data_IF_831996372593
#
_entry.id   IF_831996372593
#
_cell.length_a   1.000
_cell.length_b   1.000
_cell.length_c   1.000
_cell.angle_alpha   90.00
_cell.angle_beta   90.00
_cell.angle_gamma   90.00
#
_symmetry.space_group_name_H-M   'P 1'
#
loop_
_entity.id
_entity.type
_entity.pdbx_description
1 polymer ?
#
# COMPACT_ATOMS: atom_id res chain seq x y z
N UNK A 1 -27.49 -1.58 14.37
CA UNK A 1 -26.72 -1.63 15.86
C UNK A 1 -25.70 -0.71 15.88
N UNK A 2 -24.95 -0.72 14.74
CA UNK A 2 -23.16 -0.29 13.95
C UNK A 2 -23.54 1.15 14.52
N UNK A 3 -23.00 1.73 15.42
CA UNK A 3 -23.09 3.29 15.54
C UNK A 3 -21.31 3.73 15.64
N UNK A 4 -20.51 3.14 16.08
CA UNK A 4 -18.93 3.43 15.97
C UNK A 4 -18.23 2.62 15.10
N UNK A 5 -17.59 2.55 14.13
CA UNK A 5 -16.50 2.04 13.30
C UNK A 5 -15.53 2.36 12.91
N UNK A 6 -14.22 2.34 13.30
CA UNK A 6 -13.51 2.61 13.06
C UNK A 6 -12.09 1.92 11.61
N UNK A 7 -11.74 2.12 10.91
CA UNK A 7 -10.57 1.44 10.18
C UNK A 7 -9.08 1.97 10.26
N UNK A 8 -8.33 1.20 10.97
CA UNK A 8 -7.42 1.24 11.53
C UNK A 8 -6.73 0.45 10.07
N UNK A 9 -5.37 0.51 9.93
CA UNK A 9 -3.87 -0.42 9.49
C UNK A 9 -2.93 0.73 8.21
N UNK A 10 -2.43 -0.31 7.43
CA UNK A 10 -1.51 0.02 6.61
C UNK A 10 -2.40 0.94 5.29
N UNK A 11 -1.33 0.58 4.46
CA UNK A 11 -1.93 1.70 2.87
C UNK A 11 -3.00 0.75 2.34
N UNK A 12 -3.63 -0.42 2.58
CA UNK A 12 -4.23 -1.36 1.98
C UNK A 12 -5.69 -1.24 2.53
N UNK A 13 -5.42 -1.01 3.93
CA UNK A 13 -6.92 0.23 4.60
C UNK A 13 -7.17 1.51 3.88
N UNK A 14 -5.58 2.28 4.23
CA UNK A 14 -5.86 3.68 3.28
C UNK A 14 -6.19 3.56 2.08
N UNK A 15 -5.87 2.72 1.18
CA UNK A 15 -6.62 2.27 -0.40
C UNK A 15 -6.19 3.23 -1.62
N UNK A 16 -4.25 3.21 -1.03
CA UNK A 16 -3.62 3.86 -1.97
C UNK A 16 -3.84 3.73 -3.61
N UNK A 17 -4.09 4.78 -3.99
CA UNK A 17 -4.72 5.18 -5.68
C UNK A 17 -5.84 4.61 -6.16
N UNK A 18 -6.94 4.38 -5.16
CA UNK A 18 -8.20 3.76 -4.96
C UNK A 18 -9.30 5.19 -5.14
N UNK A 19 -9.68 5.52 -6.51
CA UNK A 19 -10.31 7.01 -6.82
C UNK A 19 -9.53 7.86 -6.22
N UNK A 20 -10.22 9.05 -5.25
CA UNK A 20 -9.53 9.88 -4.97
C UNK A 20 -9.04 10.19 -4.01
N UNK A 21 -7.67 10.81 -3.84
CA UNK A 21 -7.17 11.17 -2.37
C UNK A 21 -8.24 12.04 -1.76
N UNK A 22 -8.45 11.59 -0.22
CA UNK A 22 -9.04 12.62 0.88
C UNK A 22 -8.21 12.88 2.00
N UNK A 23 -7.54 12.48 2.00
CA UNK A 23 -6.19 12.80 3.21
C UNK A 23 -5.00 12.29 2.53
N UNK A 24 -4.16 13.77 3.01
CA UNK A 24 -3.33 13.31 2.20
C UNK A 24 -1.94 13.37 3.10
N UNK A 25 -1.85 13.36 4.68
CA UNK A 25 -1.32 12.41 5.77
C UNK A 25 -0.80 11.03 5.68
N UNK A 26 -2.15 10.49 5.43
CA UNK A 26 -2.24 9.46 5.59
C UNK A 26 -2.26 8.37 4.34
N UNK A 27 -2.60 8.99 3.31
CA UNK A 27 -2.83 8.70 1.84
C UNK A 27 -3.85 8.21 1.33
N UNK A 28 -5.22 8.57 2.12
CA UNK A 28 -6.27 7.79 1.93
C UNK A 28 -7.49 8.20 0.67
N UNK A 29 -7.68 7.40 0.30
CA UNK A 29 -8.73 7.34 -0.94
C UNK A 29 -10.25 7.03 -0.54
N UNK A 30 -10.73 7.58 -1.33
CA UNK A 30 -12.68 7.51 -1.78
C UNK A 30 -13.08 6.03 -2.06
N UNK A 31 -11.95 5.05 -2.74
CA UNK A 31 -12.46 4.22 -2.99
C UNK A 31 -11.58 2.78 -2.46
N UNK A 32 -11.03 2.88 -1.48
CA UNK A 32 -10.42 2.21 -0.29
C UNK A 32 -11.66 1.33 0.14
N UNK A 33 -11.28 0.21 0.86
CA UNK A 33 -12.45 -0.85 1.48
C UNK A 33 -12.80 -0.75 2.27
N UNK A 34 -12.46 0.08 3.29
CA UNK A 34 -13.53 0.78 4.45
C UNK A 34 -14.40 2.24 3.97
N UNK A 35 -13.92 2.56 2.94
CA UNK A 35 -14.74 3.51 2.24
C UNK A 35 -16.03 3.29 1.77
N UNK A 36 -15.93 1.75 0.80
CA UNK A 36 -16.97 1.50 0.01
C UNK A 36 -17.75 0.40 1.04
N UNK A 37 -17.21 0.19 2.38
CA UNK A 37 -18.23 -0.49 3.56
C UNK A 37 -19.23 0.82 3.92
N UNK A 38 -18.50 1.65 4.25
CA UNK A 38 -18.82 2.91 4.71
C UNK A 38 -20.65 3.46 3.89
N UNK A 39 -20.15 3.48 2.73
CA UNK A 39 -21.42 3.50 1.36
C UNK A 39 -22.71 2.49 1.49
N UNK A 40 -22.77 1.13 2.21
CA UNK A 40 -22.87 0.09 1.87
C UNK A 40 -24.05 -0.01 2.75
N UNK A 41 -25.07 -0.36 2.07
CA UNK A 41 -26.29 -0.54 2.42
C UNK A 41 -26.50 -1.47 3.55
N UNK A 42 -25.97 -2.97 3.26
CA UNK A 42 -26.15 -4.01 4.04
C UNK A 42 -25.65 -4.09 5.68
N UNK A 43 -24.65 -2.70 5.25
CA UNK A 43 -24.11 -2.41 7.28
C UNK A 43 -25.34 -1.93 7.35
N UNK A 44 -26.94 -1.16 6.93
CA UNK A 44 -28.17 -0.91 7.73
C UNK A 44 -27.90 0.74 7.99
N UNK A 45 -29.29 1.44 7.77
CA UNK A 45 -29.31 2.44 7.77
C UNK A 45 -29.17 3.90 9.36
N UNK A 46 -28.58 3.46 10.26
CA UNK A 46 -28.49 4.03 11.39
C UNK A 46 -27.87 5.27 10.84
N UNK A 47 -28.74 6.29 11.26
CA UNK A 47 -28.81 7.68 11.36
C UNK A 47 -27.25 8.32 11.67
N UNK A 48 -27.45 7.59 13.24
CA UNK A 48 -26.22 7.85 14.19
C UNK A 48 -24.80 7.40 13.96
N UNK A 49 -25.04 6.61 12.68
CA UNK A 49 -23.45 5.79 12.65
C UNK A 49 -22.64 7.10 11.88
N UNK A 50 -21.59 7.08 13.13
CA UNK A 50 -19.97 7.47 13.29
C UNK A 50 -18.89 6.55 12.71
N UNK A 51 -18.90 7.27 11.90
CA UNK A 51 -17.36 6.47 11.29
C UNK A 51 -15.72 7.24 10.92
N UNK A 52 -14.80 6.75 10.81
CA UNK A 52 -13.80 7.26 10.50
C UNK A 52 -12.71 5.98 10.15
N UNK A 53 -11.44 6.37 8.96
CA UNK A 53 -10.90 5.54 8.08
C UNK A 53 -9.28 6.30 8.99
N UNK A 54 -8.72 5.83 10.07
CA UNK A 54 -7.30 5.80 10.71
C UNK A 54 -6.38 5.46 10.17
N UNK A 55 -6.34 4.72 9.01
CA UNK A 55 -5.65 3.71 8.56
C UNK A 55 -4.01 4.99 7.73
N UNK A 56 -3.39 4.38 7.72
CA UNK A 56 -1.65 5.43 7.18
C UNK A 56 -0.84 4.64 6.20
N UNK A 57 -0.77 5.34 4.99
CA UNK A 57 0.95 4.36 4.94
C UNK A 57 1.76 4.03 5.26
N UNK A 58 2.34 3.06 5.45
CA UNK A 58 3.55 2.48 5.89
C UNK A 58 3.53 2.24 7.19
N UNK A 59 2.05 2.30 7.87
CA UNK A 59 2.19 1.94 9.10
C UNK A 59 2.31 0.90 9.42
N UNK A 60 3.34 0.45 10.72
CA UNK A 60 3.56 -0.89 11.13
C UNK A 60 2.66 -1.66 12.17
N UNK A 61 2.62 -2.74 12.59
CA UNK A 61 2.01 -2.91 13.62
C UNK A 61 1.91 -1.85 15.06
N UNK A 62 3.12 -1.49 15.14
CA UNK A 62 3.75 -0.65 15.96
C UNK A 62 2.78 0.81 15.98
N UNK A 63 3.21 1.10 14.97
CA UNK A 63 2.58 2.84 14.68
C UNK A 63 0.74 2.34 14.74
N UNK A 64 -0.16 1.67 14.67
CA UNK A 64 -1.04 1.20 14.80
C UNK A 64 -1.65 1.70 16.21
N UNK A 65 -0.45 0.90 17.51
CA UNK A 65 -1.08 0.99 18.44
C UNK A 65 -0.48 2.32 18.84
N UNK A 66 0.31 3.34 18.60
CA UNK A 66 1.19 4.33 18.85
C UNK A 66 0.59 5.41 18.46
N UNK A 67 0.01 5.49 17.09
CA UNK A 67 -0.34 6.69 16.00
C UNK A 67 -2.24 6.56 16.06
N UNK A 68 -2.53 5.31 15.68
CA UNK A 68 -3.81 5.20 15.09
C UNK A 68 -5.49 5.01 16.56
N UNK A 69 -4.69 4.32 17.59
CA UNK A 69 -5.62 3.55 18.71
C UNK A 69 -5.43 4.86 19.56
N UNK A 70 -4.83 5.71 20.15
CA UNK A 70 -4.49 6.97 20.58
C UNK A 70 -5.72 8.05 20.54
N UNK A 71 -5.91 7.83 18.73
CA UNK A 71 -7.15 8.99 18.28
C UNK A 71 -8.75 8.26 18.08
N UNK A 72 -8.93 7.20 18.81
CA UNK A 72 -10.40 6.46 18.81
C UNK A 72 -10.88 7.06 20.36
N UNK A 73 -11.93 8.21 19.13
CA UNK A 73 -12.71 9.04 20.57
C UNK A 73 -13.48 8.21 21.35
N UNK A 74 -14.00 6.88 20.53
CA UNK A 74 -14.75 6.01 21.20
C UNK A 74 -14.14 5.02 21.60
N UNK A 75 -15.23 4.04 22.24
CA UNK A 75 -15.22 2.49 21.52
C UNK A 75 -16.04 2.01 20.71
N UNK A 76 -15.52 0.82 19.86
CA UNK A 76 -15.98 0.66 18.52
C UNK A 76 -16.51 -0.61 18.57
N UNK A 77 -18.10 -0.49 17.78
CA UNK A 77 -18.90 -1.64 17.34
C UNK A 77 -18.14 -2.45 16.54
N UNK A 78 -17.45 -1.80 15.45
CA UNK A 78 -16.54 -2.47 14.29
C UNK A 78 -15.31 -2.04 14.27
N UNK A 79 -14.34 -2.94 14.30
CA UNK A 79 -12.83 -2.37 13.84
C UNK A 79 -12.60 -2.96 12.11
N UNK A 80 -12.40 -2.13 11.51
CA UNK A 80 -11.44 -2.80 10.22
C UNK A 80 -9.85 -3.06 10.40
N UNK A 81 -9.39 -3.90 10.45
CA UNK A 81 -7.52 -3.84 10.37
C UNK A 81 -6.70 -4.58 8.83
N UNK A 82 -5.95 -3.79 8.77
CA UNK A 82 -4.72 -4.29 7.65
C UNK A 82 -3.44 -3.83 8.32
N UNK A 83 -2.68 -4.64 8.42
CA UNK A 83 -1.25 -4.43 9.09
C UNK A 83 -0.21 -5.48 9.22
N UNK A 84 1.03 -5.32 9.20
CA UNK A 84 2.06 -6.45 9.03
C UNK A 84 3.25 -6.30 7.72
N UNK A 85 2.42 -5.95 6.95
CA UNK A 85 3.24 -5.79 5.65
C UNK A 85 4.61 -5.29 5.62
N UNK A 86 4.04 -3.80 6.49
CA UNK A 86 5.47 -3.29 6.46
C UNK A 86 6.34 -3.59 7.38
N UNK A 87 5.85 -4.32 8.67
CA UNK A 87 6.88 -4.78 9.37
C UNK A 87 7.75 -6.01 9.14
N UNK A 88 7.39 -6.37 7.88
CA UNK A 88 8.00 -7.41 7.31
C UNK A 88 8.74 -7.26 6.06
N UNK A 89 8.80 -5.71 6.05
CA UNK A 89 9.67 -5.14 4.95
C UNK A 89 9.16 -5.17 3.30
N UNK A 90 7.91 -4.95 3.03
CA UNK A 90 7.47 -5.41 1.66
C UNK A 90 7.87 -4.60 0.48
N UNK A 91 8.46 -2.87 0.92
CA UNK A 91 8.54 -2.14 0.08
C UNK A 91 10.16 -2.12 -1.23
N UNK A 92 10.93 -2.88 0.42
CA UNK A 92 11.99 -3.41 0.19
C UNK A 92 12.36 -4.07 -0.23
N UNK A 93 11.40 -5.99 -0.50
CA UNK A 93 11.17 -7.09 -1.29
C UNK A 93 10.91 -6.19 -2.98
N UNK A 94 10.09 -5.40 -3.27
CA UNK A 94 9.65 -4.91 -4.36
C UNK A 94 10.99 -4.04 -4.89
N UNK A 95 11.69 -3.48 -4.40
CA UNK A 95 12.89 -2.65 -4.61
C UNK A 95 13.60 -3.86 -4.95
N UNK A 96 14.30 -4.48 -4.32
CA UNK A 96 15.34 -5.62 -4.74
C UNK A 96 15.20 -7.19 -5.49
N UNK A 97 13.72 -6.94 -5.44
CA UNK A 97 13.09 -8.26 -6.42
C UNK A 97 12.60 -7.91 -7.50
N UNK A 98 11.80 -6.48 -7.68
CA UNK A 98 10.76 -6.56 -8.96
C UNK A 98 11.44 -5.13 -9.67
N UNK A 99 11.44 -4.40 -8.97
CA UNK A 99 11.66 -2.69 -9.78
C UNK A 99 12.98 -2.06 -9.48
N UNK A 100 13.77 -2.75 -8.84
CA UNK A 100 15.32 -2.12 -9.15
C UNK A 100 15.09 -0.44 -8.91
N UNK A 101 14.23 -0.02 -7.95
CA UNK A 101 14.21 1.62 -8.23
C UNK A 101 15.92 2.04 -7.75
N UNK A 102 15.68 1.66 -6.75
CA UNK A 102 17.52 1.48 -6.26
C UNK A 102 18.43 0.19 -6.70
N UNK A 103 18.96 0.57 -7.99
CA UNK A 103 19.47 -0.68 -8.37
C UNK A 103 20.74 -0.96 -7.50
N UNK A 104 21.46 -0.66 -6.46
CA UNK A 104 22.54 -0.96 -5.76
C UNK A 104 22.20 -1.16 -4.24
N UNK A 105 20.71 -1.17 -4.06
CA UNK A 105 20.34 -2.42 -2.94
C UNK A 105 20.62 -4.31 -3.21
N UNK A 106 20.04 -4.91 -2.31
CA UNK A 106 20.37 -6.06 -1.76
C UNK A 106 20.11 -7.07 -2.64
N UNK A 107 21.10 -8.62 -3.10
CA UNK A 107 20.17 -9.09 -3.64
C UNK A 107 18.88 -9.29 -3.53
N UNK A 108 18.01 -9.91 -4.69
CA UNK A 108 16.41 -10.60 -4.22
C UNK A 108 17.16 -11.93 -3.10
N UNK A 109 17.67 -12.96 -3.43
CA UNK A 109 17.79 -13.91 -2.31
C UNK A 109 18.28 -13.63 -1.09
N UNK A 110 19.10 -12.68 -0.76
CA UNK A 110 19.04 -12.39 0.46
C UNK A 110 18.35 -10.93 1.12
N UNK A 111 17.64 -10.46 0.72
CA UNK A 111 16.10 -10.10 1.06
C UNK A 111 15.21 -11.02 1.80
N UNK A 112 14.72 -11.90 0.25
CA UNK A 112 13.64 -12.77 0.74
C UNK A 112 13.72 -14.05 2.44
N UNK A 113 15.61 -14.07 2.43
CA UNK A 113 15.60 -14.51 3.95
C UNK A 113 15.72 -14.03 5.10
N UNK A 114 15.71 -12.45 5.03
CA UNK A 114 15.33 -11.56 5.81
C UNK A 114 14.29 -11.53 6.33
N UNK A 115 13.55 -11.10 4.82
CA UNK A 115 12.03 -10.94 5.13
C UNK A 115 11.57 -12.12 6.10
N UNK A 116 11.69 -13.40 5.31
CA UNK A 116 11.56 -14.86 6.73
C UNK A 116 11.98 -14.63 7.78
N UNK A 117 12.92 -14.15 7.85
CA UNK A 117 13.46 -13.74 9.52
C UNK A 117 12.67 -12.71 9.63
N UNK A 118 12.14 -11.65 9.46
CA UNK A 118 11.32 -10.90 10.16
C UNK A 118 9.98 -11.27 10.32
N UNK A 119 9.23 -12.27 9.32
CA UNK A 119 7.76 -12.92 9.59
C UNK A 119 8.07 -13.47 10.49
N UNK A 120 8.81 -14.73 10.95
CA UNK A 120 9.21 -15.21 12.18
C UNK A 120 8.91 -14.66 13.27
N UNK A 121 9.45 -13.21 13.59
CA UNK A 121 9.57 -12.55 14.36
C UNK A 121 8.08 -11.32 14.71
N UNK A 122 7.15 -11.80 13.75
CA UNK A 122 6.22 -10.83 13.55
C UNK A 122 5.06 -11.30 14.55
N UNK A 123 5.27 -12.31 14.91
CA UNK A 123 3.39 -12.83 16.42
C UNK A 123 3.37 -11.89 17.63
N UNK A 124 4.94 -11.68 18.05
CA UNK A 124 4.38 -10.58 19.36
C UNK A 124 4.13 -9.87 18.90
N UNK A 125 4.36 -9.19 18.00
CA UNK A 125 4.17 -7.76 17.84
C UNK A 125 2.60 -7.73 17.21
N UNK A 126 2.08 -8.88 16.43
CA UNK A 126 0.65 -8.69 16.21
C UNK A 126 -0.36 -9.14 17.55
N UNK A 127 0.13 -9.74 18.04
CA UNK A 127 -0.58 -9.63 20.01
C UNK A 127 -0.17 -8.69 20.14
N UNK A 128 0.62 -7.45 20.41
CA UNK A 128 0.30 -6.61 20.82
C UNK A 128 -0.58 -5.39 20.54
N UNK A 129 -0.57 -5.69 19.10
CA UNK A 129 -1.62 -4.47 18.10
C UNK A 129 -2.80 -4.99 18.71
N UNK A 130 -3.15 -6.58 18.65
CA UNK A 130 -4.66 -7.05 18.37
C UNK A 130 -5.23 -6.94 19.92
N UNK A 131 -4.27 -6.96 21.08
CA UNK A 131 -4.70 -6.57 22.68
C UNK A 131 -4.96 -4.97 22.67
N UNK A 132 -4.28 -4.13 21.78
CA UNK A 132 -4.66 -2.56 22.26
C UNK A 132 -5.69 -2.57 21.25
N UNK A 133 -5.85 -3.08 20.35
CA UNK A 133 -7.60 -2.76 19.48
C UNK A 133 -8.39 -3.47 20.17
N UNK A 134 -8.65 -4.81 21.11
CA UNK A 134 -9.05 -5.28 21.84
C UNK A 134 -10.14 -4.40 22.51
N UNK A 135 -8.95 -4.04 23.52
CA UNK A 135 -9.38 -2.59 24.36
C UNK A 135 -10.41 -1.94 23.86
N UNK A 136 -10.16 -1.36 23.03
CA UNK A 136 -10.97 -0.24 22.23
C UNK A 136 -12.56 -1.05 21.61
N UNK A 137 -12.93 -2.08 22.44
CA UNK A 137 -14.29 -2.77 21.98
C UNK A 137 -15.38 -2.87 23.23
N UNK A 138 -16.29 -2.22 22.83
CA UNK A 138 -16.98 -2.45 24.00
C UNK A 138 -18.14 -3.22 24.26
N UNK A 139 -18.44 -4.16 23.36
CA UNK A 139 -19.61 -4.92 23.47
C UNK A 139 -19.58 -6.41 23.40
N UNK A 140 -20.32 -7.59 23.36
CA UNK A 140 -19.62 -8.98 23.43
C UNK A 140 -20.04 -8.91 21.45
N UNK A 141 -20.76 -8.46 21.14
CA UNK A 141 -21.04 -8.14 19.72
C UNK A 141 -20.06 -7.65 18.69
N UNK A 142 -19.17 -6.59 19.49
CA UNK A 142 -18.34 -5.80 18.77
C UNK A 142 -17.17 -7.04 17.56
N UNK A 143 -16.59 -6.21 16.60
CA UNK A 143 -16.08 -7.09 16.00
C UNK A 143 -14.60 -6.72 15.23
N UNK A 144 -13.80 -6.91 14.99
CA UNK A 144 -12.25 -6.99 14.61
C UNK A 144 -12.25 -7.79 13.29
N UNK A 145 -12.69 -7.40 12.11
CA UNK A 145 -12.69 -7.59 10.83
C UNK A 145 -10.68 -7.56 10.24
N UNK A 146 -9.84 -8.75 10.74
CA UNK A 146 -8.46 -8.89 10.22
C UNK A 146 -8.11 -8.78 8.58
N UNK A 147 -8.24 -7.91 7.66
CA UNK A 147 -7.99 -8.21 6.50
C UNK A 147 -6.56 -8.84 5.77
N UNK A 148 -6.62 -10.02 5.40
CA UNK A 148 -5.43 -10.45 4.64
C UNK A 148 -5.06 -10.09 3.44
N UNK A 149 -3.88 -9.80 2.98
CA UNK A 149 -3.18 -9.72 1.79
C UNK A 149 -3.25 -10.97 0.49
N UNK A 150 -3.61 -10.54 -0.45
CA UNK A 150 -3.71 -11.55 -1.45
C UNK A 150 -1.68 -11.89 -2.12
N UNK A 151 -1.62 -13.14 -2.52
CA UNK A 151 -0.59 -12.97 -3.35
C UNK A 151 -0.82 -12.33 -4.63
N UNK A 152 0.68 -12.22 -5.39
CA UNK A 152 0.78 -11.21 -6.36
C UNK A 152 0.84 -11.62 -7.79
N UNK A 153 1.25 -12.92 -7.75
CA UNK A 153 1.75 -13.36 -9.01
C UNK A 153 1.03 -14.80 -8.81
N UNK A 154 0.64 -15.20 -10.41
CA UNK A 154 0.51 -16.31 -10.42
C UNK A 154 1.74 -16.91 -10.52
N UNK A 155 1.87 -18.30 -9.98
CA UNK A 155 3.16 -18.82 -9.99
C UNK A 155 2.72 -20.36 -10.66
N UNK A 156 2.07 -20.56 -11.50
CA UNK A 156 1.87 -21.68 -11.69
C UNK A 156 2.22 -21.59 -13.36
N UNK A 157 2.25 -20.57 -14.00
CA UNK A 157 2.43 -20.49 -15.48
C UNK A 157 4.40 -20.26 -15.78
N UNK A 158 4.83 -20.57 -16.87
CA UNK A 158 6.29 -19.84 -17.44
C UNK A 158 5.91 -18.35 -18.41
N UNK A 159 4.96 -18.03 -18.34
CA UNK A 159 5.08 -17.20 -19.49
C UNK A 159 5.55 -15.65 -19.29
N UNK A 160 5.82 -15.41 -18.18
CA UNK A 160 6.80 -14.49 -17.13
C UNK A 160 7.93 -14.41 -16.89
N UNK A 161 8.22 -15.32 -17.44
CA UNK A 161 9.81 -16.42 -17.34
C UNK A 161 10.89 -15.41 -17.50
N UNK A 162 10.41 -14.52 -18.60
CA UNK A 162 11.25 -13.59 -19.41
C UNK A 162 10.68 -12.11 -18.67
N UNK A 163 10.00 -12.14 -18.29
CA UNK A 163 9.19 -10.48 -17.99
C UNK A 163 10.07 -10.04 -16.80
N UNK A 164 10.07 -8.58 -16.63
CA UNK A 164 10.82 -7.47 -15.78
C UNK A 164 9.86 -6.54 -15.96
N UNK A 165 9.66 -6.09 -14.80
CA UNK A 165 9.42 -5.13 -13.84
C UNK A 165 10.23 -4.03 -13.68
N UNK A 166 11.01 -4.19 -14.29
CA UNK A 166 12.33 -3.13 -14.08
C UNK A 166 11.95 -1.67 -13.98
N UNK A 167 12.41 -0.97 -13.11
CA UNK A 167 11.81 0.63 -13.16
C UNK A 167 12.81 0.94 -13.94
N UNK A 168 14.64 0.98 -14.14
CA UNK A 168 15.26 1.80 -15.42
C UNK A 168 15.68 0.55 -16.41
N UNK A 169 15.63 1.09 -17.60
CA UNK A 169 15.57 0.53 -18.77
C UNK A 169 17.52 0.69 -18.63
N UNK A 170 17.72 1.00 -18.43
CA UNK A 170 19.57 0.67 -18.33
C UNK A 170 20.08 0.06 -17.56
N UNK A 171 18.98 -0.06 -16.16
CA UNK A 171 19.52 -1.08 -14.80
C UNK A 171 19.79 -2.62 -15.39
N UNK A 172 20.42 -3.74 -15.10
CA UNK A 172 20.21 -4.99 -14.62
C UNK A 172 18.58 -5.06 -13.53
N UNK A 173 17.56 -5.82 -14.42
CA UNK A 173 16.40 -5.88 -13.72
C UNK A 173 16.63 -7.42 -13.02
N UNK A 174 15.41 -7.71 -12.53
CA UNK A 174 15.00 -8.86 -12.18
C UNK A 174 13.76 -9.27 -12.89
N UNK A 175 14.01 -10.89 -13.38
CA UNK A 175 13.12 -11.86 -14.44
C UNK A 175 12.02 -12.27 -13.40
N UNK A 176 10.67 -12.04 -13.99
CA UNK A 176 9.70 -12.75 -13.02
C UNK A 176 9.54 -14.56 -12.83
N UNK A 177 10.49 -15.23 -13.09
CA UNK A 177 10.52 -16.68 -12.95
C UNK A 177 9.77 -16.87 -12.42
N UNK A 178 9.28 -18.05 -13.05
CA UNK A 178 8.26 -19.09 -11.69
C UNK A 178 8.66 -19.15 -10.41
N UNK A 179 9.95 -19.60 -10.45
CA UNK A 179 10.64 -19.83 -8.80
C UNK A 179 10.63 -18.44 -8.15
N UNK A 180 10.65 -17.32 -8.66
CA UNK A 180 11.13 -15.83 -8.08
C UNK A 180 9.37 -15.40 -7.50
N UNK A 181 7.96 -15.69 -8.62
CA UNK A 181 6.90 -15.14 -8.04
C UNK A 181 6.56 -16.40 -6.79
N UNK A 182 6.59 -17.70 -7.21
CA UNK A 182 6.74 -18.71 -6.25
C UNK A 182 6.87 -18.47 -4.46
N UNK A 183 8.26 -17.95 -5.05
CA UNK A 183 9.03 -17.57 -3.19
C UNK A 183 8.30 -16.14 -3.03
N UNK A 184 8.13 -15.06 -3.96
CA UNK A 184 7.45 -13.71 -3.47
C UNK A 184 6.20 -13.99 -2.47
N UNK A 185 5.36 -15.01 -3.51
CA UNK A 185 4.35 -15.86 -2.62
C UNK A 185 4.27 -15.87 -1.69
N UNK A 186 5.20 -17.19 -1.61
CA UNK A 186 5.60 -17.51 -0.45
C UNK A 186 5.87 -16.86 1.38
N UNK A 187 6.35 -15.59 0.71
CA UNK A 187 6.52 -14.55 1.77
C UNK A 187 4.73 -13.99 1.93
N UNK A 188 4.19 -13.90 1.61
CA UNK A 188 2.58 -13.40 1.54
C UNK A 188 1.92 -14.65 2.24
N UNK A 189 1.99 -15.81 1.95
CA UNK A 189 1.45 -16.88 2.69
C UNK A 189 2.14 -16.98 4.19
N UNK A 190 3.03 -16.70 4.46
CA UNK A 190 3.83 -17.14 5.63
C UNK A 190 3.51 -15.82 6.56
N UNK A 191 3.28 -14.45 5.52
CA UNK A 191 2.53 -13.07 6.48
C UNK A 191 1.33 -13.56 7.02
N UNK A 192 0.40 -14.44 6.19
CA UNK A 192 -0.95 -14.37 6.63
C UNK A 192 -0.86 -15.91 7.21
N UNK A 193 0.25 -16.48 7.84
CA UNK A 193 0.04 -17.41 8.88
C UNK A 193 0.05 -17.17 9.49
N UNK A 194 0.93 -16.13 10.21
CA UNK A 194 1.04 -15.29 11.19
C UNK A 194 0.12 -14.37 11.96
N UNK A 195 -0.72 -13.68 11.07
CA UNK A 195 -1.81 -13.58 11.24
C UNK A 195 -3.23 -14.07 11.20
N UNK A 196 -3.31 -15.21 10.77
CA UNK A 196 -4.43 -16.25 11.28
C UNK A 196 -4.18 -16.67 12.02
N UNK A 197 -2.77 -16.98 12.88
CA UNK A 197 -2.28 -17.66 13.99
C UNK A 197 -2.20 -16.29 14.98
N UNK A 198 -2.28 -15.13 15.10
CA UNK A 198 -2.71 -13.89 16.01
C UNK A 198 -3.75 -14.21 15.74
N UNK A 199 -4.72 -13.68 14.92
CA UNK A 199 -6.19 -13.82 14.91
C UNK A 199 -6.98 -14.53 16.18
N UNK A 200 -6.54 -16.06 15.72
CA UNK A 200 -6.82 -17.07 16.69
C UNK A 200 -6.49 -17.14 18.09
N UNK A 201 -5.35 -16.01 18.23
CA UNK A 201 -4.86 -16.55 19.71
C UNK A 201 -5.93 -14.97 20.72
N UNK A 202 -6.00 -14.32 19.77
CA UNK A 202 -7.19 -13.20 20.23
C UNK A 202 -8.15 -13.92 20.34
N UNK A 203 -9.06 -14.83 19.56
CA UNK A 203 -10.53 -14.99 20.34
C UNK A 203 -11.50 -14.61 19.51
N UNK A 204 -12.64 -15.06 19.77
CA UNK A 204 -13.96 -15.01 18.77
C UNK A 204 -14.22 -13.55 18.48
N UNK A 205 -13.71 -12.40 18.75
CA UNK A 205 -13.86 -11.19 18.60
C UNK A 205 -13.20 -10.59 17.11
N UNK A 206 -12.32 -11.37 17.04
CA UNK A 206 -11.16 -11.22 15.56
C UNK A 206 -11.66 -12.03 14.76
N UNK A 207 -12.02 -11.27 13.46
CA UNK A 207 -12.45 -12.05 12.36
C UNK A 207 -11.02 -12.14 11.05
N UNK A 208 -10.44 -13.23 10.78
CA UNK A 208 -9.69 -13.23 10.09
C UNK A 208 -10.24 -13.15 8.52
N UNK A 209 -10.45 -12.26 7.46
CA UNK A 209 -11.10 -11.85 6.42
C UNK A 209 -9.69 -12.41 4.95
N UNK A 210 -10.31 -13.77 4.70
CA UNK A 210 -8.94 -14.30 3.80
C UNK A 210 -9.63 -13.75 1.84
N UNK A 211 -8.76 -12.95 1.48
CA UNK A 211 -8.77 -12.03 0.32
C UNK A 211 -8.17 -12.77 -0.90
N UNK A 212 -7.35 -13.43 -0.34
CA UNK A 212 -6.35 -14.37 -0.95
C UNK A 212 -6.78 -15.02 -2.55
N UNK A 213 -7.76 -16.18 -2.18
CA UNK A 213 -8.05 -17.09 -3.13
C UNK A 213 -9.42 -16.39 -4.21
N UNK A 214 -9.82 -15.52 -3.59
CA UNK A 214 -10.80 -14.67 -4.38
C UNK A 214 -10.25 -13.72 -5.50
N UNK A 215 -9.06 -13.60 -5.04
CA UNK A 215 -7.81 -12.36 -6.15
C UNK A 215 -7.40 -13.00 -7.15
N UNK A 216 -6.97 -14.57 -6.72
CA UNK A 216 -6.51 -15.68 -7.71
C UNK A 216 -7.82 -16.39 -8.68
N UNK A 217 -9.21 -16.38 -7.95
CA UNK A 217 -9.97 -16.77 -8.96
C UNK A 217 -10.73 -15.69 -9.72
N UNK A 218 -10.40 -14.48 -9.74
CA UNK A 218 -11.02 -13.28 -10.42
C UNK A 218 -9.62 -13.30 -11.78
N UNK A 219 -9.05 -13.70 -11.48
CA UNK A 219 -7.77 -13.60 -12.34
C UNK A 219 -7.05 -12.11 -12.43
N UNK A 220 -7.32 -11.89 -10.99
CA UNK A 220 -6.42 -10.77 -10.66
C UNK A 220 -4.90 -10.50 -10.02
N UNK A 221 -4.46 -11.44 -10.54
CA UNK A 221 -3.01 -11.42 -10.45
C UNK A 221 -2.15 -11.21 -11.62
N UNK A 222 -0.80 -10.75 -11.15
CA UNK A 222 0.29 -10.88 -12.06
C UNK A 222 0.73 -11.92 -13.07
N UNK A 223 0.51 -12.11 -13.90
CA UNK A 223 1.53 -13.44 -14.71
C UNK A 223 -0.18 -14.66 -14.78
N UNK A 224 -0.75 -14.12 -14.86
CA UNK A 224 -2.24 -14.28 -14.85
C UNK A 224 -2.33 -15.69 -16.00
N UNK A 225 -2.49 -16.52 -16.09
CA UNK A 225 -2.66 -17.55 -17.20
C UNK A 225 -3.31 -16.72 -19.17
N UNK A 226 -2.30 -16.69 -19.80
CA UNK A 226 -2.85 -16.49 -21.36
C UNK A 226 -2.96 -15.01 -21.60
N UNK A 227 -2.32 -13.92 -19.90
CA UNK A 227 -1.66 -12.47 -19.84
C UNK A 227 -0.47 -11.97 -20.63
N UNK A 228 -0.55 -11.45 -21.19
CA UNK A 228 1.13 -10.94 -21.85
C UNK A 228 1.71 -9.60 -21.36
N UNK A 229 2.68 -9.78 -20.33
CA UNK A 229 2.47 -8.77 -19.00
C UNK A 229 3.78 -8.25 -19.98
N UNK A 230 4.09 -6.70 -19.58
CA UNK A 230 2.95 -6.04 -18.26
C UNK A 230 2.02 -5.56 -19.17
N UNK A 231 0.72 -5.68 -18.85
CA UNK A 231 -0.63 -5.53 -19.29
C UNK A 231 -1.63 -4.94 -17.79
N UNK A 232 -0.90 -3.47 -17.62
CA UNK A 232 -1.05 -2.57 -16.61
C UNK A 232 -2.88 -1.79 -16.86
N UNK A 233 -3.30 -2.14 -17.96
CA UNK A 233 -4.82 -1.74 -17.92
C UNK A 233 -5.29 -2.86 -17.80
N UNK A 234 -5.68 -4.07 -17.96
CA UNK A 234 -6.57 -5.49 -18.05
C UNK A 234 -7.26 -5.01 -17.07
N UNK A 235 -8.49 -5.34 -17.39
CA UNK A 235 -9.68 -4.98 -16.60
C UNK A 235 -9.82 -5.54 -15.39
N UNK A 236 -9.90 -6.98 -15.52
CA UNK A 236 -9.69 -8.19 -13.99
C UNK A 236 -7.98 -8.58 -13.53
N UNK A 237 -7.22 -7.31 -13.38
CA UNK A 237 -6.20 -7.11 -12.91
C UNK A 237 -6.20 -6.40 -11.55
N UNK A 238 -6.75 -7.25 -10.39
CA UNK A 238 -6.57 -6.54 -9.01
C UNK A 238 -6.06 -5.62 -8.20
N UNK A 239 -4.68 -5.82 -8.90
CA UNK A 239 -3.70 -5.08 -8.42
C UNK A 239 -3.07 -4.23 -9.35
N UNK A 240 -2.47 -2.83 -8.75
CA UNK A 240 -1.90 -1.59 -9.76
C UNK A 240 -0.56 -2.38 -10.31
N UNK A 241 -0.57 -2.37 -11.53
CA UNK A 241 0.95 -2.45 -11.96
C UNK A 241 1.04 -1.14 -12.65
N UNK A 242 2.45 -0.71 -12.26
CA UNK A 242 3.27 0.78 -12.77
C UNK A 242 2.30 0.78 -14.71
N UNK A 243 2.44 2.47 -14.83
CA UNK A 243 1.70 2.24 -15.92
C UNK A 243 0.04 2.19 -15.88
N UNK A 244 -0.72 1.74 -14.89
CA UNK A 244 -2.03 1.61 -14.62
C UNK A 244 -2.57 3.02 -15.18
N UNK A 245 -3.24 3.30 -15.97
CA UNK A 245 -3.78 4.80 -16.43
C UNK A 245 -5.01 4.83 -15.39
N UNK A 246 -5.25 5.82 -14.46
CA UNK A 246 -6.36 6.37 -13.78
C UNK A 246 -7.44 6.42 -14.61
N UNK A 247 -8.62 6.24 -14.10
CA UNK A 247 -9.91 6.49 -14.70
C UNK A 247 -10.18 8.49 -14.91
N UNK A 248 -10.85 8.12 -15.75
CA UNK A 248 -11.09 10.15 -16.50
C UNK A 248 -11.43 11.32 -15.46
N UNK A 249 -11.31 10.69 -14.02
CA UNK A 249 -12.05 11.85 -13.20
C UNK A 249 -10.72 12.23 -12.49
N UNK A 250 -9.33 11.56 -12.56
CA UNK A 250 -8.36 12.64 -11.55
C UNK A 250 -7.35 12.92 -12.68
N UNK A 251 -7.40 13.51 -14.10
CA UNK A 251 -6.65 14.65 -14.49
C UNK A 251 -7.17 15.78 -13.85
N UNK A 252 -6.65 16.01 -13.31
CA UNK A 252 -6.14 18.15 -12.37
C UNK A 252 -5.38 18.42 -13.72
N UNK A 253 -5.64 19.61 -13.82
CA UNK A 253 -5.26 20.37 -15.33
C UNK A 253 -4.14 20.75 -14.40
N UNK A 254 -2.89 20.68 -15.58
CA UNK A 254 -1.75 21.64 -14.87
C UNK A 254 -1.61 23.01 -14.86
N UNK A 255 -1.01 22.86 -13.96
CA UNK A 255 -0.21 25.04 -13.79
C UNK A 255 0.31 25.35 -12.15
N UNK A 256 -0.57 24.79 -11.07
CA UNK A 256 0.19 24.80 -10.11
C UNK A 256 1.17 23.67 -8.95
N UNK A 257 1.57 23.75 -8.78
CA UNK A 257 2.82 23.39 -7.39
C UNK A 257 1.66 23.04 -6.23
N UNK A 258 1.41 22.11 -5.99
CA UNK A 258 0.21 21.99 -4.77
C UNK A 258 1.27 20.81 -3.84
N UNK A 259 0.70 21.43 -2.54
CA UNK A 259 1.53 20.36 -1.35
C UNK A 259 1.34 18.76 -1.50
N UNK A 260 0.01 18.77 -2.69
CA UNK A 260 -0.27 17.22 -3.17
C UNK A 260 0.84 16.97 -4.36
N UNK A 261 1.83 17.84 -4.27
CA UNK A 261 3.19 17.36 -5.02
C UNK A 261 4.37 16.92 -4.27
N UNK A 262 4.37 16.67 -3.14
CA UNK A 262 5.09 16.29 -2.04
C UNK A 262 4.82 14.82 -1.34
N UNK A 263 6.24 13.81 -1.15
CA UNK A 263 6.55 12.93 -0.54
C UNK A 263 6.57 12.53 0.89
N UNK A 264 5.98 11.88 1.67
CA UNK A 264 5.43 12.12 3.32
C UNK A 264 6.83 10.50 3.26
N UNK A 265 7.60 11.04 4.17
CA UNK A 265 9.22 9.91 4.93
C UNK A 265 7.99 9.14 5.65
N UNK A 266 8.48 7.96 5.36
CA UNK A 266 7.55 6.45 6.11
C UNK A 266 6.78 6.07 5.67
N UNK A 267 6.26 6.53 3.80
CA UNK A 267 5.18 5.84 3.39
C UNK A 267 5.49 5.27 2.14
N UNK A 268 4.87 4.42 1.99
CA UNK A 268 5.37 3.58 0.21
C UNK A 268 5.58 4.06 -0.43
N UNK A 269 4.93 5.32 -0.96
CA UNK A 269 5.44 6.11 -1.96
C UNK A 269 6.56 7.17 -1.83
N UNK A 270 7.16 7.36 -0.42
CA UNK A 270 8.07 8.24 -0.26
C UNK A 270 9.77 7.08 -0.12
N UNK A 271 9.43 5.92 0.20
CA UNK A 271 10.51 4.97 -0.15
C UNK A 271 10.80 4.91 -1.42
N UNK A 272 9.74 4.34 -2.39
CA UNK A 272 10.28 5.24 -3.58
C UNK A 272 10.33 5.77 -4.30
N UNK A 273 10.69 7.04 -3.68
CA UNK A 273 10.72 8.37 -4.23
C UNK A 273 12.32 8.64 -3.67
N UNK A 274 12.25 8.40 -2.69
CA UNK A 274 14.26 8.39 -2.00
C UNK A 274 14.67 7.57 -2.34
N UNK A 275 14.51 5.88 -3.11
CA UNK A 275 15.39 5.55 -3.78
C UNK A 275 15.28 5.30 -5.70
N UNK A 276 14.34 6.26 -5.87
CA UNK A 276 14.92 6.85 -7.06
C UNK A 276 15.54 7.88 -7.61
N UNK A 277 15.17 8.92 -6.41
CA UNK A 277 16.64 9.63 -5.84
C UNK A 277 18.01 9.38 -5.68
N UNK A 278 18.12 8.85 -4.61
CA UNK A 278 19.41 7.90 -4.39
C UNK A 278 20.11 7.35 -6.18
N UNK A 279 19.50 6.90 -6.55
CA UNK A 279 19.63 6.33 -8.21
C UNK A 279 20.25 7.79 -8.96
N UNK A 280 19.45 8.55 -8.72
CA UNK A 280 19.80 9.56 -9.71
C UNK A 280 21.17 10.58 -9.05
N UNK A 281 21.34 10.58 -7.81
CA UNK A 281 22.37 10.94 -7.28
C UNK A 281 23.59 10.09 -7.72
N UNK A 282 23.59 9.00 -8.24
CA UNK A 282 24.29 8.14 -8.58
C UNK A 282 24.64 8.07 -10.04
N UNK A 283 23.76 8.37 -10.78
CA UNK A 283 23.50 8.30 -12.01
C UNK A 283 22.68 9.29 -12.83
N UNK A 284 23.23 10.96 -12.71
CA UNK A 284 23.11 11.67 -13.19
C UNK A 284 22.32 12.00 -14.62
N UNK A 285 22.69 10.87 -15.30
CA UNK A 285 22.46 11.36 -17.11
C UNK A 285 20.78 9.90 -17.13
N UNK A 286 20.57 9.15 -16.15
CA UNK A 286 19.45 8.47 -15.84
C UNK A 286 17.81 8.90 -15.93
N UNK A 287 18.27 10.62 -15.29
CA UNK A 287 17.12 11.38 -15.30
C UNK A 287 16.13 11.48 -16.86
N UNK A 288 16.72 11.55 -17.87
CA UNK A 288 16.27 11.01 -18.63
C UNK A 288 15.26 10.18 -19.68
N UNK A 289 15.36 8.94 -18.29
CA UNK A 289 14.38 7.68 -18.27
C UNK A 289 12.77 8.11 -17.77
N UNK A 290 12.87 9.15 -16.74
CA UNK A 290 12.04 9.77 -16.10
C UNK A 290 11.15 10.86 -17.49
N UNK A 291 11.59 11.06 -18.25
CA UNK A 291 11.15 12.03 -19.08
C UNK A 291 9.94 11.97 -20.59
N UNK A 292 9.80 10.71 -20.55
CA UNK A 292 8.82 10.55 -21.60
C UNK A 292 7.54 11.16 -21.57
N UNK A 293 7.43 12.55 -21.40
CA UNK A 293 6.38 13.74 -21.18
C UNK A 293 6.74 14.83 -21.09
N UNK A 294 7.34 16.02 -21.37
CA UNK A 294 7.24 16.95 -21.86
C UNK A 294 7.24 18.03 -19.89
N UNK A 295 8.10 19.01 -20.14
CA UNK A 295 7.99 20.08 -18.99
C UNK A 295 8.74 20.28 -17.71
N UNK A 296 9.55 21.76 -17.40
CA UNK A 296 10.03 22.85 -16.89
C UNK A 296 10.49 21.72 -15.45
N UNK A 297 12.03 21.42 -15.40
CA UNK A 297 12.84 21.60 -14.00
C UNK A 297 12.21 22.82 -13.34
N UNK A 298 11.93 21.88 -12.02
CA UNK A 298 11.30 22.98 -10.64
C UNK A 298 12.39 23.38 -10.25
N UNK A 299 13.49 24.56 -10.33
CA UNK A 299 14.42 25.21 -8.93
C UNK A 299 14.10 24.96 -7.93
N UNK A 300 15.59 25.00 -7.53
CA UNK A 300 15.45 24.86 -5.87
C UNK A 300 14.61 26.23 -4.75
N UNK A 301 14.51 27.37 -5.68
CA UNK A 301 13.58 28.47 -5.39
C UNK A 301 12.27 28.03 -5.13
N UNK A 302 11.46 27.11 -6.01
CA UNK A 302 10.15 26.73 -6.01
C UNK A 302 10.19 25.67 -5.49
N UNK A 303 10.63 24.62 -4.40
CA UNK A 303 11.29 23.82 -3.32
C UNK A 303 11.10 24.60 -2.08
N UNK A 304 11.79 25.31 -1.83
CA UNK A 304 11.90 26.12 -0.81
C UNK A 304 10.30 27.44 -0.33
N UNK A 305 10.24 27.57 -1.36
CA UNK A 305 9.08 28.20 -0.89
C UNK A 305 7.58 27.33 -1.20
N UNK A 306 7.33 26.60 -1.67
CA UNK A 306 6.47 25.19 -1.03
C UNK A 306 7.03 24.61 0.26
N UNK A 307 7.95 24.80 0.37
CA UNK A 307 8.30 24.38 2.45
C UNK A 307 8.00 24.75 3.02
N UNK A 308 7.91 26.52 2.60
CA UNK A 308 7.57 27.41 3.42
C UNK A 308 5.99 27.83 3.74
N UNK A 309 5.37 28.01 2.08
CA UNK A 309 3.76 27.90 2.22
C UNK A 309 2.89 26.28 2.94
N UNK A 310 3.57 25.08 3.33
CA UNK A 310 3.46 23.72 3.86
C UNK A 310 3.47 24.54 5.53
N UNK A 311 4.77 25.07 5.71
CA UNK A 311 5.02 25.54 7.12
C UNK A 311 3.91 26.55 7.90
N UNK A 312 3.30 27.17 7.00
CA UNK A 312 2.24 28.41 6.82
C UNK A 312 1.44 27.35 7.36
N UNK A 313 0.83 26.80 6.39
CA UNK A 313 -0.36 25.40 7.05
C UNK A 313 -0.16 24.60 7.94
N UNK A 314 1.14 24.94 8.82
CA UNK A 314 1.08 23.77 9.90
C UNK A 314 1.22 22.33 9.82
N UNK A 315 1.67 22.09 8.35
CA UNK A 315 2.27 20.74 8.15
C UNK A 315 3.83 20.62 8.62
N UNK A 316 3.63 19.24 9.16
CA UNK A 316 5.06 18.85 10.34
C UNK A 316 6.15 18.67 8.79
N UNK A 317 6.78 19.60 8.77
CA UNK A 317 8.05 19.50 7.85
C UNK A 317 9.47 18.64 8.21
N UNK A 318 8.96 17.77 9.12
CA UNK A 318 9.90 16.35 8.95
C UNK A 318 8.99 15.35 9.12
N UNK A 319 8.27 15.16 8.40
CA UNK A 319 7.16 14.03 7.81
C UNK A 319 7.09 14.12 6.13
N UNK A 320 7.84 15.30 5.69
CA UNK A 320 8.52 15.53 4.25
C UNK A 320 9.54 14.15 4.10
N UNK A 321 9.76 13.86 2.61
CA UNK A 321 10.64 13.12 2.31
C UNK A 321 12.06 13.81 2.40
N UNK A 322 12.50 13.59 2.62
CA UNK A 322 14.44 13.66 2.40
C UNK A 322 14.67 14.19 0.31
N UNK A 323 13.79 13.75 0.09
CA UNK A 323 13.67 13.89 -1.57
C UNK A 323 13.05 14.95 -1.90
N UNK A 324 14.06 15.76 -2.79
CA UNK A 324 13.87 17.15 -3.56
C UNK A 324 13.06 16.90 -4.70
N UNK A 325 12.71 15.62 -4.99
CA UNK A 325 12.43 15.23 -6.81
C UNK A 325 10.83 15.37 -6.29
N UNK A 326 10.22 16.23 -7.86
CA UNK A 326 9.08 16.54 -7.47
C UNK A 326 8.03 15.48 -7.99
N UNK A 327 6.88 15.19 -6.81
CA UNK A 327 6.18 14.12 -6.94
C UNK A 327 5.40 14.35 -8.58
N UNK A 328 5.65 14.57 -9.39
CA UNK A 328 5.37 14.93 -10.70
C UNK A 328 5.96 13.89 -11.66
N UNK A 329 7.62 13.82 -11.28
CA UNK A 329 8.47 12.86 -11.76
C UNK A 329 8.39 11.82 -11.66
N UNK A 330 7.78 11.10 -10.63
CA UNK A 330 7.36 9.73 -10.57
C UNK A 330 6.01 10.14 -10.76
N UNK A 331 5.33 8.83 -11.82
CA UNK A 331 4.14 9.03 -11.79
C UNK A 331 3.22 8.42 -10.77
N UNK A 332 2.11 8.65 -10.50
CA UNK A 332 1.03 8.16 -9.11
C UNK A 332 1.06 6.64 -10.22
N UNK A 333 1.41 6.24 -11.04
CA UNK A 333 0.91 4.62 -11.74
C UNK A 333 2.47 3.84 -10.74
N UNK A 334 3.34 4.71 -10.86
CA UNK A 334 4.39 4.32 -9.54
C UNK A 334 4.04 4.24 -8.73
N UNK A 335 3.73 4.59 -7.66
CA UNK A 335 3.50 4.48 -6.71
C UNK A 335 2.18 3.59 -5.79
N UNK A 336 1.66 3.47 -6.41
CA UNK A 336 0.34 2.66 -5.86
C UNK A 336 0.49 1.24 -6.12
N UNK A 337 1.87 0.87 -7.22
CA UNK A 337 2.32 -0.67 -7.48
C UNK A 337 1.86 -1.56 -6.70
N UNK A 338 1.56 -2.90 -6.60
CA UNK A 338 0.68 -4.11 -5.57
C UNK A 338 0.18 -2.97 -4.42
N UNK A 339 -0.68 -2.10 -4.77
CA UNK A 339 -1.72 -2.05 -4.09
C UNK A 339 -3.21 -2.52 -4.38
N UNK A 340 -4.28 -2.49 -3.53
CA UNK A 340 -5.38 -3.14 -4.41
C UNK A 340 -5.69 -2.27 -5.62
N UNK A 341 -6.00 -2.61 -6.39
CA UNK A 341 -7.22 -1.32 -7.38
C UNK A 341 -8.57 -1.24 -6.67
N UNK A 342 -9.53 -0.77 -7.60
CA UNK A 342 -10.83 -0.29 -7.02
C UNK A 342 -11.49 -1.58 -7.09
N UNK A 343 -11.39 -2.40 -8.00
CA UNK A 343 -12.13 -3.75 -8.02
C UNK A 343 -11.65 -4.62 -7.58
N UNK A 344 -10.02 -4.23 -6.50
CA UNK A 344 -9.89 -5.16 -5.72
C UNK A 344 -10.09 -5.10 -4.43
N UNK A 345 -10.30 -3.46 -4.06
CA UNK A 345 -10.63 -2.86 -2.64
C UNK A 345 -12.64 -3.42 -2.92
N UNK A 346 -13.06 -3.31 -3.70
CA UNK A 346 -14.45 -3.96 -4.00
C UNK A 346 -14.74 -5.06 -3.78
N UNK A 347 -13.51 -6.58 -3.86
CA UNK A 347 -13.61 -7.90 -3.92
C UNK A 347 -13.40 -7.67 -1.79
N UNK A 348 -12.42 -6.88 -1.46
CA UNK A 348 -11.91 -7.00 0.14
C UNK A 348 -13.37 -6.75 0.95
N UNK A 349 -14.34 -5.37 0.15
CA UNK A 349 -15.20 -4.91 0.72
C UNK A 349 -16.71 -5.50 1.21
N UNK A 350 -16.67 -6.63 -0.46
CA UNK A 350 -17.44 -7.47 0.17
C UNK A 350 -17.36 -8.66 0.59
N UNK A 351 -16.11 -9.32 1.30
CA UNK A 351 -15.82 -10.26 2.34
C UNK A 351 -15.59 -9.84 3.88
N UNK A 352 -15.56 -8.57 3.68
CA UNK A 352 -16.10 -7.93 5.16
C UNK A 352 -17.41 -7.53 5.48
#
# INVERSE_FOLDING_TARGET
>A
WLRYWAALGDSYAAGIGAGSRVDKDCARYDRSYPYLMSIDDRLGTNQYRDWKNFACSGATTEDVVEKQIPNLAKVQDVVTLSAGGNDVGLSTILNNCVFRWWPFGASCESTIEETKTKISNLGGKLDSMLNAVISKLDNINSRIYYVGYAQFFNAQTTQCNSVTFKFWRLSKGEFLTQGRRAALNELVVKTNDQIKAAVKRAGDRVVYVDTDPYFSEYGGLYCDEGVTEPDPNRGDLLFYERNTQSSALTRRQEGTITEDDIFLNGTFEGDVANWIEDTLEQYPDWKSELEDGIFEELNDTSLASLKVSLAVENIDLSKLSTSNLPRWLIKDETRRVFHPRENGHAVIANLV
#
